data_IF_206399063050
#
_entry.id   IF_206399063050
#
_cell.length_a   1.000
_cell.length_b   1.000
_cell.length_c   1.000
_cell.angle_alpha   90.00
_cell.angle_beta   90.00
_cell.angle_gamma   90.00
#
_symmetry.space_group_name_H-M   'P 1'
#
loop_
_entity.id
_entity.type
_entity.pdbx_description
1 polymer ?
#
# COMPACT_ATOMS: atom_id res chain seq x y z
N UNK A 1 14.80 -4.97 8.84
CA UNK A 1 14.18 -4.27 6.98
C UNK A 1 12.72 -3.90 7.49
N UNK A 2 11.91 -3.20 7.45
CA UNK A 2 10.67 -2.47 7.32
C UNK A 2 10.07 -2.44 6.08
N UNK A 3 8.85 -3.31 5.59
CA UNK A 3 8.61 -2.80 4.16
C UNK A 3 7.31 -2.07 4.40
N UNK A 4 6.91 -1.25 3.60
CA UNK A 4 6.00 -0.41 3.78
C UNK A 4 5.18 -0.34 2.40
N UNK A 5 3.71 -0.73 2.31
CA UNK A 5 2.82 -1.00 1.17
C UNK A 5 2.00 0.49 0.91
N UNK A 6 1.39 0.55 -0.05
CA UNK A 6 1.02 1.65 -0.15
C UNK A 6 0.10 1.83 -1.37
N UNK A 7 -1.01 1.49 -1.10
CA UNK A 7 -2.30 1.50 -2.24
C UNK A 7 -3.03 2.94 -2.08
N UNK A 8 -2.60 4.12 -3.15
CA UNK A 8 -3.12 5.43 -2.44
C UNK A 8 -4.54 5.72 -2.73
N UNK A 9 -4.91 6.95 -2.42
CA UNK A 9 -6.49 7.09 -2.33
C UNK A 9 -7.41 7.01 -1.11
N UNK A 10 -8.82 7.28 -0.93
CA UNK A 10 -9.07 7.22 0.17
C UNK A 10 -9.78 6.22 0.20
N UNK A 11 -9.84 5.14 -0.73
CA UNK A 11 -10.15 3.58 -0.47
C UNK A 11 -9.20 2.48 -0.45
N UNK A 12 -7.88 3.15 -0.54
CA UNK A 12 -6.75 2.69 -0.48
C UNK A 12 -6.20 1.68 1.01
N UNK A 13 -4.84 1.78 1.42
CA UNK A 13 -4.44 1.06 2.15
C UNK A 13 -3.23 1.38 2.35
N UNK A 14 -2.70 1.32 3.63
CA UNK A 14 -1.40 1.17 4.15
C UNK A 14 -1.22 0.08 5.04
N UNK A 15 0.09 -0.74 4.66
CA UNK A 15 0.78 -1.83 5.39
C UNK A 15 2.43 -1.81 5.71
N UNK A 16 1.88 -2.25 6.55
CA UNK A 16 3.61 -2.15 7.24
C UNK A 16 4.44 -3.86 7.48
N UNK A 17 5.16 -4.27 7.01
CA UNK A 17 5.84 -5.78 7.44
C UNK A 17 7.12 -5.48 7.72
N UNK A 18 6.99 -5.66 9.23
CA UNK A 18 8.61 -6.14 9.60
C UNK A 18 8.86 -7.87 9.84
N UNK A 19 10.01 -8.06 10.53
CA UNK A 19 10.20 -9.50 10.82
C UNK A 19 8.80 -10.54 11.49
N UNK A 20 8.86 -9.77 12.51
CA UNK A 20 7.63 -10.16 13.37
C UNK A 20 6.31 -9.45 13.42
N UNK A 21 5.73 -8.75 12.75
CA UNK A 21 5.31 -7.36 12.63
C UNK A 21 4.62 -7.14 11.61
N UNK A 22 3.24 -6.75 11.70
CA UNK A 22 2.71 -6.74 10.47
C UNK A 22 1.35 -5.38 10.70
N UNK A 23 1.37 -4.60 9.99
CA UNK A 23 -0.13 -3.83 10.58
C UNK A 23 -0.81 -3.41 9.26
N UNK A 24 -1.74 -3.24 9.15
CA UNK A 24 -2.72 -2.38 8.25
C UNK A 24 -3.91 -1.61 8.59
N UNK A 25 -3.68 -0.44 7.69
CA UNK A 25 -5.04 -0.06 7.74
C UNK A 25 -5.51 0.78 6.61
N UNK A 26 -6.59 1.67 7.08
CA UNK A 26 -7.43 1.49 5.32
C UNK A 26 -6.36 3.84 5.09
N UNK A 27 -6.14 3.83 4.37
CA UNK A 27 -5.42 4.81 3.49
C UNK A 27 -6.14 6.05 4.49
N UNK A 28 -4.99 7.17 4.79
CA UNK A 28 -5.78 8.25 5.57
C UNK A 28 -4.03 9.31 5.27
N UNK A 29 -4.23 10.61 5.24
CA UNK A 29 -2.76 11.57 5.45
C UNK A 29 -2.35 11.30 6.92
N UNK A 30 -3.15 10.99 7.85
CA UNK A 30 -2.78 11.42 9.22
C UNK A 30 -2.06 10.12 9.32
N UNK A 31 -2.77 8.73 8.75
CA UNK A 31 -2.09 7.52 8.79
C UNK A 31 -0.59 7.49 8.03
N UNK A 32 -0.50 8.19 7.01
CA UNK A 32 1.09 8.12 6.32
C UNK A 32 1.78 8.71 6.93
N UNK A 33 1.26 10.02 7.58
CA UNK A 33 2.13 10.58 8.83
C UNK A 33 2.82 10.19 9.92
N UNK A 34 1.64 9.12 10.26
CA UNK A 34 1.83 8.29 11.25
C UNK A 34 3.27 7.48 11.37
N UNK A 35 3.00 6.09 10.44
CA UNK A 35 3.70 5.38 9.77
C UNK A 35 5.21 5.93 9.32
N UNK A 36 5.32 7.41 8.61
CA UNK A 36 6.88 8.23 8.61
C UNK A 36 6.95 8.40 9.65
N UNK A 37 6.73 9.23 10.73
CA UNK A 37 6.96 9.30 11.49
C UNK A 37 7.48 8.11 12.47
N UNK A 38 6.89 7.19 12.35
CA UNK A 38 7.30 5.87 13.74
C UNK A 38 8.60 4.88 13.26
N UNK A 39 8.82 5.16 11.77
CA UNK A 39 9.95 4.34 10.89
C UNK A 39 10.86 5.59 10.49
N UNK A 40 10.90 6.66 10.69
CA UNK A 40 11.81 7.74 10.55
C UNK A 40 13.61 7.06 11.06
N UNK A 41 14.37 7.37 9.66
CA UNK A 41 15.78 7.10 10.46
C UNK A 41 15.77 5.43 10.96
N UNK A 42 14.78 4.92 10.48
CA UNK A 42 15.34 3.26 10.54
C UNK A 42 15.35 2.60 9.78
N UNK A 43 15.61 1.41 8.79
CA UNK A 43 15.85 0.09 8.14
C UNK A 43 14.63 0.31 7.67
N UNK A 44 13.74 0.86 6.44
CA UNK A 44 12.66 1.02 6.16
C UNK A 44 12.74 1.24 4.42
N UNK A 45 11.76 0.52 3.70
CA UNK A 45 11.40 1.01 2.17
C UNK A 45 10.04 0.98 2.01
N UNK A 46 9.45 1.81 1.35
CA UNK A 46 8.34 1.71 0.73
C UNK A 46 8.16 1.20 -0.55
N UNK A 47 7.03 0.61 -0.82
CA UNK A 47 6.57 0.69 -1.90
C UNK A 47 5.50 1.43 -2.40
N UNK A 48 4.94 1.87 -3.49
CA UNK A 48 3.94 2.79 -3.44
C UNK A 48 3.25 2.52 -4.77
N UNK A 49 1.79 1.82 -5.07
CA UNK A 49 1.48 1.48 -5.99
C UNK A 49 1.23 2.78 -7.25
N UNK A 50 1.74 2.56 -8.50
CA UNK A 50 2.20 3.79 -9.46
C UNK A 50 0.60 4.00 -9.99
N UNK A 51 0.12 4.92 -9.41
CA UNK A 51 -1.04 5.49 -10.40
C UNK A 51 -1.00 6.23 -11.48
N UNK A 52 -1.82 6.41 -12.58
CA UNK A 52 -1.61 7.37 -13.44
C UNK A 52 -3.82 7.40 -14.13
N UNK A 53 -4.02 8.52 -14.67
CA UNK A 53 -5.40 9.24 -15.16
C UNK A 53 -5.68 7.51 -15.77
N UNK A 54 -6.90 7.87 -15.58
CA UNK A 54 -7.50 6.25 -16.84
C UNK A 54 -8.30 7.01 -18.16
N UNK A 55 -8.16 6.14 -18.96
CA UNK A 55 -9.43 6.73 -19.82
C UNK A 55 -10.80 7.08 -19.20
N UNK A 56 -11.59 7.97 -19.46
CA UNK A 56 -13.24 8.17 -19.12
C UNK A 56 -12.85 8.69 -17.66
N UNK A 57 -12.06 8.75 -16.92
CA UNK A 57 -11.98 9.48 -15.30
C UNK A 57 -12.58 10.87 -15.93
N UNK A 58 -13.47 10.86 -14.64
CA UNK A 58 -13.82 12.78 -14.57
C UNK A 58 -12.82 13.73 -14.18
N UNK A 59 -12.55 14.75 -14.53
CA UNK A 59 -11.74 15.92 -14.58
C UNK A 59 -11.28 15.93 -13.23
N UNK A 60 -11.91 15.98 -12.32
CA UNK A 60 -11.76 16.14 -10.74
C UNK A 60 -11.25 15.38 -10.06
N UNK A 61 -11.85 13.85 -10.56
CA UNK A 61 -11.47 12.44 -10.01
C UNK A 61 -9.77 12.57 -10.42
N UNK A 62 -9.63 12.56 -11.52
CA UNK A 62 -8.10 12.80 -12.40
C UNK A 62 -7.20 13.97 -11.17
N UNK A 63 -7.43 15.05 -11.50
CA UNK A 63 -6.89 16.05 -10.45
C UNK A 63 -6.52 15.66 -8.97
N UNK A 64 -7.66 15.07 -8.11
CA UNK A 64 -7.84 14.63 -6.63
C UNK A 64 -6.98 13.36 -6.67
N UNK A 65 -6.67 12.78 -7.43
CA UNK A 65 -5.75 11.32 -7.83
C UNK A 65 -4.39 11.93 -8.19
N UNK A 66 -4.22 12.67 -8.45
CA UNK A 66 -2.88 13.37 -8.95
C UNK A 66 -2.13 13.77 -7.81
N UNK A 67 -3.23 15.02 -7.33
CA UNK A 67 -2.96 15.80 -5.86
C UNK A 67 -2.68 14.71 -4.70
N UNK A 68 -3.13 13.82 -4.08
CA UNK A 68 -2.75 12.55 -3.72
C UNK A 68 -1.64 11.91 -3.45
N UNK A 69 -1.75 11.48 -4.59
CA UNK A 69 -0.24 10.77 -5.19
C UNK A 69 1.21 12.00 -5.03
N UNK A 70 0.59 13.00 -5.65
CA UNK A 70 1.43 13.71 -5.37
C UNK A 70 2.19 14.00 -3.64
N UNK A 71 1.44 14.23 -2.88
CA UNK A 71 1.21 14.26 -1.40
C UNK A 71 2.00 13.33 -0.97
N UNK A 72 1.66 12.22 -1.05
CA UNK A 72 2.57 10.68 -0.94
C UNK A 72 3.63 10.90 -1.12
N UNK A 73 4.02 11.25 -2.06
CA UNK A 73 5.60 11.16 -2.65
C UNK A 73 5.94 12.67 -2.18
N UNK A 74 5.73 13.63 -2.09
CA UNK A 74 5.97 14.50 -0.98
C UNK A 74 6.28 14.74 0.26
N UNK A 75 5.54 13.47 1.25
CA UNK A 75 5.55 13.28 2.36
C UNK A 75 6.91 12.05 2.35
N UNK A 76 7.36 10.97 1.40
CA UNK A 76 8.13 10.05 1.83
C UNK A 76 9.40 10.73 1.50
N UNK A 77 10.18 11.36 0.56
CA UNK A 77 10.79 12.43 0.54
C UNK A 77 10.98 13.49 1.72
N UNK A 78 10.33 13.96 2.31
CA UNK A 78 10.66 15.28 3.47
C UNK A 78 11.13 13.99 4.64
N UNK A 79 10.42 12.89 5.00
CA UNK A 79 10.80 11.91 6.36
C UNK A 79 12.33 11.18 5.40
N UNK A 80 12.40 11.32 4.20
CA UNK A 80 13.84 10.75 3.93
C UNK A 80 13.65 9.04 3.44
N UNK A 81 12.25 9.12 3.51
CA UNK A 81 11.66 7.05 3.29
C UNK A 81 11.91 6.80 1.88
N UNK A 82 13.54 5.84 1.73
CA UNK A 82 13.04 5.10 0.11
C UNK A 82 12.10 4.75 -0.36
N UNK A 83 11.81 4.97 -1.40
CA UNK A 83 10.61 4.30 -2.04
C UNK A 83 10.65 4.44 -3.39
N UNK A 84 10.23 2.94 -4.37
CA UNK A 84 9.79 2.19 -5.33
C UNK A 84 8.54 2.56 -5.49
N UNK A 85 8.13 2.56 -7.27
CA UNK A 85 6.49 2.83 -7.79
C UNK A 85 6.83 1.44 -8.24
N UNK A 86 5.69 0.86 -7.94
CA UNK A 86 5.03 -0.67 -8.24
C UNK A 86 3.82 -0.34 -9.17
N UNK A 87 3.54 -1.01 -10.34
CA UNK A 87 2.59 -0.97 -11.33
C UNK A 87 1.70 -2.10 -10.75
N UNK A 88 0.50 -1.78 -10.49
CA UNK A 88 -0.75 -3.32 -10.62
C UNK A 88 -0.39 -3.98 -11.27
N UNK A 89 0.46 -4.28 -12.05
CA UNK A 89 0.03 -5.14 -13.62
C UNK A 89 1.30 -5.74 -13.00
N UNK A 90 2.36 -5.38 -12.03
CA UNK A 90 3.53 -6.10 -11.69
C UNK A 90 3.04 -7.22 -10.24
N UNK A 91 2.51 -6.13 -9.45
CA UNK A 91 2.17 -7.01 -8.07
C UNK A 91 1.10 -8.39 -8.78
N UNK A 92 0.32 -7.59 -9.25
CA UNK A 92 -0.92 -8.56 -9.32
C UNK A 92 -0.50 -9.87 -9.86
N UNK A 93 0.50 -9.97 -11.12
CA UNK A 93 1.47 -10.92 -11.62
C UNK A 93 1.80 -11.87 -10.52
N UNK A 94 2.76 -11.33 -9.95
CA UNK A 94 2.95 -11.87 -8.76
C UNK A 94 2.04 -12.73 -7.76
N UNK A 95 1.32 -12.33 -7.21
CA UNK A 95 0.14 -13.08 -6.74
C UNK A 95 -1.04 -13.82 -7.70
N UNK A 96 -0.37 -13.81 -8.55
CA UNK A 96 -2.00 -14.21 -9.33
C UNK A 96 -3.45 -13.52 -9.54
N UNK A 97 -3.36 -12.52 -8.66
CA UNK A 97 -4.69 -11.66 -9.01
C UNK A 97 -4.95 -11.27 -10.24
N UNK A 98 -6.56 -10.88 -9.93
CA UNK A 98 -7.27 -10.51 -10.96
C UNK A 98 -7.62 -8.65 -11.06
N UNK A 99 -8.63 -8.67 -12.12
CA UNK A 99 -9.22 -7.59 -11.68
C UNK A 99 -10.90 -7.36 -10.40
N UNK A 100 -10.70 -8.64 -10.02
CA UNK A 100 -11.62 -8.74 -9.39
C UNK A 100 -11.01 -8.93 -7.65
N UNK A 101 -11.19 -7.63 -7.63
CA UNK A 101 -10.94 -7.64 -5.83
C UNK A 101 -10.52 -8.86 -4.73
N UNK A 102 -12.10 -9.47 -5.05
CA UNK A 102 -11.86 -10.43 -4.10
C UNK A 102 -10.58 -11.82 -3.86
N UNK A 103 -10.40 -11.55 -5.29
CA UNK A 103 -8.64 -12.64 -5.33
C UNK A 103 -7.08 -11.76 -4.64
N UNK A 104 -7.11 -10.37 -4.83
CA UNK A 104 -6.74 -10.07 -3.60
C UNK A 104 -6.43 -10.33 -1.78
N UNK A 105 -7.91 -9.87 -1.68
CA UNK A 105 -8.72 -10.55 -0.41
C UNK A 105 -7.99 -12.32 0.49
N UNK A 106 -7.82 -13.01 -0.78
CA UNK A 106 -8.26 -13.88 -0.98
C UNK A 106 -6.80 -14.82 -0.31
N UNK A 107 -5.57 -14.03 -1.59
CA UNK A 107 -4.40 -14.12 -1.29
C UNK A 107 -3.63 -13.75 -0.01
N UNK A 108 -4.37 -12.51 0.53
CA UNK A 108 -3.96 -12.06 1.94
C UNK A 108 -4.22 -12.90 2.88
N UNK A 109 -5.14 -13.55 2.93
CA UNK A 109 -5.41 -14.55 4.05
C UNK A 109 -5.04 -15.77 3.62
N UNK A 110 -4.87 -16.27 2.67
CA UNK A 110 -3.71 -17.18 2.32
C UNK A 110 -2.08 -17.16 3.25
N UNK A 111 -1.54 -15.88 2.73
CA UNK A 111 -0.62 -15.27 3.20
C UNK A 111 -0.63 -15.32 4.52
N UNK A 112 -1.69 -14.61 5.28
CA UNK A 112 -1.55 -13.81 6.32
C UNK A 112 -2.56 -14.06 7.16
N UNK A 113 -2.71 -15.48 7.55
CA UNK A 113 -4.14 -15.78 7.95
C UNK A 113 -4.55 -14.87 9.41
N UNK A 114 -3.89 -14.65 10.43
CA UNK A 114 -3.85 -13.66 10.95
C UNK A 114 -4.22 -12.38 11.68
N UNK A 115 -4.08 -11.79 10.08
CA UNK A 115 -4.14 -10.41 9.54
C UNK A 115 -5.59 -10.19 9.39
N UNK A 116 -6.05 -8.75 10.30
CA UNK A 116 -7.22 -8.48 9.87
C UNK A 116 -7.46 -7.50 8.96
N UNK A 117 -8.23 -7.87 7.85
CA UNK A 117 -8.20 -6.99 6.93
C UNK A 117 -9.50 -5.71 6.52
N UNK A 118 -10.08 -5.81 7.79
CA UNK A 118 -11.10 -5.16 8.10
C UNK A 118 -10.68 -3.91 8.62
N UNK A 119 -11.36 -2.58 7.92
CA UNK A 119 -11.44 -1.43 7.84
C UNK A 119 -11.61 -1.03 9.26
N UNK A 120 -12.68 -1.25 9.96
CA UNK A 120 -12.96 -1.04 11.75
C UNK A 120 -13.72 -2.40 11.90
N UNK A 121 -13.67 -2.41 13.12
CA UNK A 121 -14.48 -3.37 14.30
C UNK A 121 -16.01 -3.60 13.74
N UNK A 122 -16.20 -2.98 13.24
CA UNK A 122 -18.02 -2.68 13.02
C UNK A 122 -18.10 -3.67 11.60
N UNK A 123 -17.09 -3.47 11.06
CA UNK A 123 -16.90 -3.47 9.10
C UNK A 123 -17.15 -5.04 9.46
N UNK A 124 -18.09 -6.22 8.42
CA UNK A 124 -18.36 -7.20 8.47
C UNK A 124 -17.13 -7.77 6.95
N UNK A 125 -17.32 -7.02 5.93
CA UNK A 125 -16.43 -7.31 5.19
C UNK A 125 -14.93 -6.76 4.86
N UNK A 126 -14.17 -7.71 4.33
CA UNK A 126 -12.52 -7.39 4.65
C UNK A 126 -12.58 -6.17 3.35
N UNK A 127 -11.57 -5.13 3.78
CA UNK A 127 -11.14 -3.72 2.55
C UNK A 127 -9.80 -4.50 1.61
N UNK A 128 -10.55 -4.24 0.30
CA UNK A 128 -9.38 -4.47 -0.60
C UNK A 128 -8.44 -3.48 -0.79
N UNK A 129 -8.70 -2.69 -0.16
CA UNK A 129 -7.28 -1.65 0.10
C UNK A 129 -6.08 -2.12 0.61
N UNK A 130 -6.84 -2.22 1.83
CA UNK A 130 -6.10 -2.76 2.86
C UNK A 130 -5.42 -3.88 2.40
N UNK A 131 -6.09 -5.17 1.98
CA UNK A 131 -5.36 -6.38 1.42
C UNK A 131 -4.20 -6.22 0.30
N UNK A 132 -5.03 -5.10 -0.99
CA UNK A 132 -3.65 -4.49 -2.04
C UNK A 132 -2.33 -3.96 -1.60
N UNK A 133 -2.83 -3.06 0.08
CA UNK A 133 -1.28 -2.16 0.08
C UNK A 133 -0.72 -3.55 0.94
N UNK A 134 -1.35 -4.55 1.87
CA UNK A 134 -0.32 -5.60 2.40
C UNK A 134 0.87 -6.79 1.14
N UNK A 135 -0.23 -6.75 0.03
CA UNK A 135 0.69 -7.41 -1.06
C UNK A 135 1.16 -6.64 -1.64
N UNK A 136 1.04 -5.14 -1.78
CA UNK A 136 2.36 -4.60 -2.69
C UNK A 136 3.73 -4.26 -1.52
N UNK A 137 3.23 -4.38 -0.11
CA UNK A 137 4.27 -4.55 0.54
C UNK A 137 5.16 -6.13 0.42
N UNK A 138 4.27 -7.24 0.54
CA UNK A 138 4.80 -8.01 0.19
C UNK A 138 5.91 -8.70 -0.88
N UNK A 139 5.06 -8.06 -2.43
CA UNK A 139 6.26 -7.58 -3.16
C UNK A 139 7.27 -6.77 -2.97
N UNK A 140 7.20 -5.89 -2.36
CA UNK A 140 8.52 -4.92 -1.94
C UNK A 140 9.37 -6.24 -1.05
N UNK A 141 8.96 -7.10 -0.38
CA UNK A 141 9.59 -7.63 0.66
C UNK A 141 10.66 -8.82 -0.03
N UNK A 142 10.09 -9.28 -1.27
CA UNK A 142 10.48 -10.43 -2.50
C UNK A 142 11.36 -10.07 -3.46
N UNK A 143 10.75 -8.42 -3.47
CA UNK A 143 11.80 -7.94 -4.53
C UNK A 143 12.98 -7.40 -4.28
N UNK A 144 13.03 -6.82 -2.81
CA UNK A 144 14.00 -6.16 -2.31
C UNK A 144 15.51 -6.52 -3.10
N UNK A 145 16.45 -6.01 -3.19
CA UNK A 145 17.47 -6.36 -3.38
C UNK A 145 19.11 -6.01 -2.43
N UNK A 146 18.72 -5.12 -1.16
CA UNK A 146 19.69 -4.17 -0.83
C UNK A 146 20.14 -2.79 -1.49
N UNK A 147 19.60 -3.00 -2.75
CA UNK A 147 20.24 -1.64 -3.10
C UNK A 147 18.95 -0.61 -2.79
N UNK A 148 19.58 0.58 -1.84
CA UNK A 148 18.89 1.64 -1.87
C UNK A 148 19.49 2.92 -2.61
#
# INVERSE_FOLDING_TARGET
MIYIGIDPGKNGGIAVLGSDYVSCVVYSDTELLNACRMFEGMNVICYLEHVHAMPNQGVSSTFNFGMNFGFIQGVLKAYEIPYELVTPQKWKKEFSCTSDKNTSIEVCKRLFPNVNLKATERCKKDHDGIAEALLIAEYGRRHYNGKS
#
